data_IF_989370752821
#
_entry.id   IF_989370752821
#
_cell.length_a   1.000
_cell.length_b   1.000
_cell.length_c   1.000
_cell.angle_alpha   90.00
_cell.angle_beta   90.00
_cell.angle_gamma   90.00
#
_symmetry.space_group_name_H-M   'P 1'
#
loop_
_entity.id
_entity.type
_entity.pdbx_description
1 polymer ?
#
# COMPACT_ATOMS: atom_id res chain seq x y z
N UNK A 1 22.67 16.58 30.42
CA UNK A 1 22.82 15.97 30.03
C UNK A 1 22.63 15.05 29.16
N UNK A 2 22.45 15.67 29.19
CA UNK A 2 22.16 14.98 28.38
C UNK A 2 22.32 14.54 28.50
N UNK A 3 21.92 14.75 27.97
CA UNK A 3 20.99 14.25 27.80
C UNK A 3 20.74 13.93 26.61
N UNK A 4 20.49 14.64 27.39
CA UNK A 4 20.23 14.41 26.47
C UNK A 4 20.52 13.84 25.11
N UNK A 5 20.80 14.54 24.64
CA UNK A 5 21.28 14.46 23.57
C UNK A 5 21.81 12.90 22.94
N UNK A 6 21.63 12.54 24.25
CA UNK A 6 22.86 10.88 24.18
C UNK A 6 21.96 10.01 23.24
N UNK A 7 20.76 10.06 23.70
CA UNK A 7 19.89 9.17 23.10
C UNK A 7 19.65 9.57 21.54
N UNK A 8 19.34 10.87 21.52
CA UNK A 8 18.97 11.27 20.04
C UNK A 8 20.11 10.68 19.37
N UNK A 9 21.48 10.44 19.77
CA UNK A 9 22.41 10.00 18.83
C UNK A 9 21.85 8.76 18.35
N UNK A 10 22.13 7.98 18.78
CA UNK A 10 21.75 6.78 18.82
C UNK A 10 20.12 6.39 18.06
N UNK A 11 19.39 7.01 18.26
CA UNK A 11 18.39 6.98 17.22
C UNK A 11 18.11 7.44 16.00
N UNK A 12 19.60 8.17 16.28
CA UNK A 12 19.46 9.06 14.67
C UNK A 12 20.13 8.41 13.56
N UNK A 13 21.03 7.47 14.09
CA UNK A 13 22.31 6.32 13.14
C UNK A 13 21.70 5.80 12.50
N UNK A 14 20.02 5.06 12.93
CA UNK A 14 19.10 4.34 12.66
C UNK A 14 18.74 4.63 11.20
N UNK A 15 18.04 5.85 11.64
CA UNK A 15 17.17 6.82 11.05
C UNK A 15 17.56 7.44 10.07
N UNK A 16 18.58 8.12 10.58
CA UNK A 16 19.79 8.67 9.18
C UNK A 16 19.92 7.66 7.77
N UNK A 17 20.28 6.36 8.21
CA UNK A 17 20.40 5.65 7.62
C UNK A 17 19.22 5.03 6.34
N UNK A 18 18.14 4.81 7.15
CA UNK A 18 16.85 5.09 6.32
C UNK A 18 16.51 6.08 5.06
N UNK A 19 16.63 7.60 6.01
CA UNK A 19 16.27 8.41 5.59
C UNK A 19 17.08 8.45 4.30
N UNK A 20 18.69 8.56 4.04
CA UNK A 20 19.78 8.15 3.13
C UNK A 20 19.41 6.74 2.02
N UNK A 21 18.63 6.03 2.62
CA UNK A 21 18.61 5.03 1.38
C UNK A 21 17.42 5.42 0.80
N UNK A 22 15.97 6.06 1.61
CA UNK A 22 14.85 6.59 0.50
C UNK A 22 15.19 8.12 -0.11
N UNK A 23 15.98 8.40 -0.07
CA UNK A 23 16.11 10.03 -0.56
C UNK A 23 17.48 9.91 -1.96
N UNK A 24 18.15 8.22 -1.61
CA UNK A 24 18.56 7.98 -3.11
C UNK A 24 17.95 7.53 -3.89
N UNK A 25 18.41 8.25 -5.28
CA UNK A 25 17.71 8.09 -6.46
C UNK A 25 17.73 6.60 -6.81
N UNK A 26 19.18 5.63 -6.36
CA UNK A 26 19.47 4.66 -7.12
C UNK A 26 18.31 3.57 -5.96
N UNK A 27 17.98 3.73 -5.01
CA UNK A 27 17.38 3.10 -4.11
C UNK A 27 15.81 3.24 -4.88
N UNK A 28 15.45 4.93 -5.49
CA UNK A 28 13.99 4.54 -5.73
C UNK A 28 14.21 3.85 -7.39
N UNK A 29 15.20 3.88 -8.09
CA UNK A 29 15.27 3.36 -9.39
C UNK A 29 14.81 1.44 -8.95
N UNK A 30 15.51 0.95 -7.71
CA UNK A 30 15.87 -0.49 -7.06
C UNK A 30 14.32 -0.66 -7.04
N UNK A 31 13.61 0.07 -6.44
CA UNK A 31 12.04 -0.18 -6.20
C UNK A 31 11.18 -0.15 -7.26
N UNK A 32 10.86 0.85 -7.80
CA UNK A 32 10.49 0.68 -9.31
C UNK A 32 11.03 -0.47 -10.13
N UNK A 33 11.99 -1.13 -10.07
CA UNK A 33 12.45 -1.83 -11.25
C UNK A 33 11.89 -2.97 -10.57
N UNK A 34 11.67 -3.51 -8.97
CA UNK A 34 10.45 -4.66 -8.83
C UNK A 34 9.66 -4.65 -8.39
N UNK A 35 9.21 -3.69 -8.89
CA UNK A 35 7.64 -2.94 -8.93
C UNK A 35 7.53 -3.54 -10.94
N UNK A 36 8.01 -3.35 -11.95
CA UNK A 36 7.67 -4.02 -13.04
C UNK A 36 8.20 -5.26 -12.77
N UNK A 37 8.80 -5.77 -12.50
CA UNK A 37 9.11 -7.10 -12.46
C UNK A 37 8.14 -7.96 -11.61
N UNK A 38 7.31 -7.57 -11.16
CA UNK A 38 6.30 -8.36 -10.79
C UNK A 38 6.62 -8.19 -8.91
N UNK A 39 6.92 -7.25 -8.14
CA UNK A 39 7.32 -7.64 -7.00
C UNK A 39 6.02 -7.54 -5.73
N UNK A 40 5.60 -8.57 -4.77
CA UNK A 40 4.44 -8.42 -4.38
C UNK A 40 3.79 -7.25 -3.23
N UNK A 41 2.99 -7.14 -2.94
CA UNK A 41 2.55 -6.01 -2.75
C UNK A 41 3.69 -5.47 -1.24
N UNK A 42 3.83 -5.93 -0.80
CA UNK A 42 5.37 -5.51 0.47
C UNK A 42 5.98 -5.14 0.17
N UNK A 43 6.38 -5.34 -1.16
CA UNK A 43 7.28 -4.61 -1.98
C UNK A 43 8.86 -5.58 -1.86
N UNK A 44 8.47 -7.12 -1.42
CA UNK A 44 9.95 -7.95 -1.61
C UNK A 44 9.44 -9.48 -2.43
N UNK A 45 10.10 -9.98 -2.80
CA UNK A 45 10.46 -11.04 -4.21
C UNK A 45 9.50 -11.96 -3.69
N UNK A 46 8.87 -12.75 -4.53
CA UNK A 46 8.06 -13.98 -4.13
C UNK A 46 8.88 -15.12 -3.37
N UNK A 47 8.65 -15.84 -2.68
CA UNK A 47 9.13 -17.18 -2.11
C UNK A 47 9.60 -17.61 -3.74
N UNK A 48 10.60 -18.42 -3.51
CA UNK A 48 11.29 -19.51 -4.68
C UNK A 48 10.41 -20.02 -5.08
N UNK A 49 9.99 -20.79 -6.06
CA UNK A 49 9.08 -21.65 -6.73
C UNK A 49 7.73 -20.71 -7.31
N UNK A 50 7.50 -20.07 -6.16
CA UNK A 50 6.08 -19.30 -6.16
C UNK A 50 5.94 -17.92 -6.74
N UNK A 51 5.14 -17.24 -7.80
CA UNK A 51 4.38 -18.11 -8.16
C UNK A 51 4.52 -18.67 -8.90
N UNK A 52 3.37 -19.72 -9.83
CA UNK A 52 4.00 -20.76 -11.24
C UNK A 52 4.44 -19.80 -12.38
N UNK A 53 4.90 -20.59 -13.44
CA UNK A 53 5.61 -20.06 -14.36
C UNK A 53 4.37 -19.28 -15.07
N UNK A 54 4.96 -17.69 -15.94
CA UNK A 54 3.86 -17.06 -16.11
C UNK A 54 2.67 -16.63 -15.38
N UNK A 55 2.94 -16.59 -14.19
CA UNK A 55 1.52 -15.83 -13.77
C UNK A 55 1.82 -14.85 -12.35
N UNK A 56 3.38 -14.88 -12.68
CA UNK A 56 4.49 -13.77 -11.65
C UNK A 56 3.43 -12.50 -11.52
N UNK A 57 3.53 -12.03 -12.86
CA UNK A 57 3.09 -10.33 -13.17
C UNK A 57 1.11 -10.55 -12.56
N UNK A 58 0.79 -11.45 -13.66
CA UNK A 58 -0.83 -11.15 -12.57
C UNK A 58 -0.91 -11.16 -11.16
N UNK A 59 -0.77 -11.94 -10.49
CA UNK A 59 -0.42 -12.58 -9.19
C UNK A 59 0.15 -11.28 -8.78
N UNK A 60 1.42 -10.37 -9.14
CA UNK A 60 1.50 -9.04 -8.33
C UNK A 60 0.49 -8.11 -8.50
N UNK A 61 -0.08 -8.19 -9.72
CA UNK A 61 -1.17 -7.44 -9.83
C UNK A 61 -2.53 -7.31 -9.14
N UNK A 62 -2.65 -8.39 -8.92
CA UNK A 62 -3.73 -8.69 -8.05
C UNK A 62 -3.82 -8.34 -6.62
N UNK A 63 -2.12 -8.99 -5.77
CA UNK A 63 -1.86 -8.94 -4.72
C UNK A 63 -1.32 -7.27 -4.50
N UNK A 64 -1.65 -6.21 -5.14
CA UNK A 64 -1.12 -4.98 -5.19
C UNK A 64 -2.43 -4.46 -5.05
N UNK A 65 -3.87 -4.44 -6.01
CA UNK A 65 -4.84 -4.21 -6.35
C UNK A 65 -5.75 -4.91 -4.82
N UNK A 66 -5.46 -6.14 -3.93
CA UNK A 66 -5.98 -6.27 -3.12
C UNK A 66 -5.56 -5.08 -2.02
N UNK A 67 -4.09 -5.12 -1.75
CA UNK A 67 -3.64 -4.01 -0.75
C UNK A 67 -4.19 -2.90 -0.97
N UNK A 68 -4.48 -2.31 -1.92
CA UNK A 68 -5.13 -0.97 -2.45
C UNK A 68 -6.19 -1.06 -1.83
N UNK A 69 -7.44 -2.10 -1.87
CA UNK A 69 -8.40 -2.21 -1.82
C UNK A 69 -8.86 -1.84 -0.24
N UNK A 70 -7.82 -2.71 0.25
CA UNK A 70 -7.88 -2.73 1.76
C UNK A 70 -7.61 -1.17 2.37
N UNK A 71 -7.07 -0.43 1.63
CA UNK A 71 -7.05 0.85 2.73
C UNK A 71 -8.30 1.76 1.80
N UNK A 72 -8.66 1.45 0.68
CA UNK A 72 -10.39 2.08 -0.01
C UNK A 72 -11.03 1.56 1.09
N UNK A 73 -10.98 0.27 1.54
CA UNK A 73 -12.34 -0.06 2.23
C UNK A 73 -12.21 0.33 3.70
N UNK A 74 -11.26 0.39 4.36
CA UNK A 74 -10.68 1.07 6.04
C UNK A 74 -11.55 2.76 5.21
N UNK A 75 -11.22 3.55 4.46
CA UNK A 75 -11.25 4.84 4.14
C UNK A 75 -12.73 5.18 4.26
N UNK A 76 -13.73 3.84 3.44
CA UNK A 76 -15.06 3.62 3.57
C UNK A 76 -15.73 3.62 4.99
N UNK A 77 -15.06 2.71 5.82
CA UNK A 77 -15.45 2.63 6.81
C UNK A 77 -15.37 3.79 7.75
N UNK A 78 -14.11 4.48 7.75
CA UNK A 78 -14.39 5.26 8.84
C UNK A 78 -14.84 6.98 8.25
N UNK A 79 -15.23 6.59 6.90
CA UNK A 79 -16.48 7.96 6.54
C UNK A 79 -17.51 7.29 7.29
N UNK A 80 -17.58 5.97 7.15
CA UNK A 80 -19.48 5.61 7.39
C UNK A 80 -19.65 5.99 8.67
N UNK A 81 -18.37 5.70 9.97
CA UNK A 81 -18.70 5.89 11.23
C UNK A 81 -18.84 7.31 11.62
N UNK A 82 -18.08 8.25 10.67
CA UNK A 82 -17.89 9.66 10.92
C UNK A 82 -19.72 9.93 10.58
N UNK A 83 -20.07 9.54 9.36
CA UNK A 83 -21.29 9.64 8.96
C UNK A 83 -22.30 9.58 10.51
N UNK A 84 -22.69 8.45 10.86
CA UNK A 84 -23.35 7.82 12.02
C UNK A 84 -22.98 8.95 13.36
N UNK A 85 -21.31 8.90 13.48
CA UNK A 85 -21.01 9.22 14.69
C UNK A 85 -20.41 10.96 14.89
N UNK A 86 -20.17 11.02 14.01
CA UNK A 86 -19.47 12.30 13.95
C UNK A 86 -20.42 14.24 13.82
N UNK A 87 -19.70 15.54 13.70
CA UNK A 87 -20.28 16.75 13.03
C UNK A 87 -20.38 16.22 11.86
N UNK A 88 -21.40 16.40 11.21
CA UNK A 88 -22.22 17.02 9.69
C UNK A 88 -20.93 17.46 9.32
N UNK A 89 -20.62 18.32 9.19
CA UNK A 89 -19.21 19.07 8.61
C UNK A 89 -18.10 17.81 8.54
N UNK A 90 -18.17 16.67 9.21
CA UNK A 90 -16.78 16.09 9.27
C UNK A 90 -17.25 14.95 8.16
N UNK A 91 -17.77 14.77 7.57
CA UNK A 91 -18.89 13.26 6.93
C UNK A 91 -18.30 14.36 5.50
N UNK A 92 -17.00 13.36 4.69
CA UNK A 92 -16.68 13.28 3.15
C UNK A 92 -17.85 13.55 2.15
N UNK A 93 -19.39 13.36 2.55
CA UNK A 93 -20.17 13.45 1.83
C UNK A 93 -20.54 12.66 0.79
N UNK A 94 -21.61 12.08 0.17
CA UNK A 94 -22.07 11.51 -0.18
C UNK A 94 -21.52 10.86 -1.51
N UNK A 95 -21.31 12.15 -1.91
CA UNK A 95 -20.71 11.99 -3.27
C UNK A 95 -19.26 10.96 -3.66
N UNK A 96 -18.35 11.22 -2.40
CA UNK A 96 -17.13 10.96 -1.87
C UNK A 96 -17.23 9.68 -1.96
N UNK A 97 -18.49 9.10 -0.90
CA UNK A 97 -18.30 7.98 0.06
C UNK A 97 -19.50 6.92 -1.30
N UNK A 98 -20.07 7.47 -2.17
CA UNK A 98 -20.17 6.90 -3.68
C UNK A 98 -18.76 6.60 -4.02
N UNK A 99 -17.98 7.32 -4.14
CA UNK A 99 -17.12 6.81 -5.16
C UNK A 99 -16.14 6.04 -4.94
N UNK A 100 -15.61 6.19 -3.72
CA UNK A 100 -14.84 5.30 -2.58
C UNK A 100 -15.95 3.72 -2.60
N UNK A 101 -17.20 3.63 -2.75
CA UNK A 101 -17.56 2.44 -2.98
C UNK A 101 -17.45 1.88 -3.92
N UNK A 102 -17.55 2.70 -5.46
CA UNK A 102 -17.67 2.35 -7.04
C UNK A 102 -15.90 1.59 -6.98
N UNK A 103 -15.25 2.19 -6.44
CA UNK A 103 -13.85 1.90 -6.35
C UNK A 103 -13.45 0.79 -5.69
N UNK A 104 -14.25 0.44 -4.65
CA UNK A 104 -14.01 -1.27 -4.08
C UNK A 104 -14.71 -2.42 -5.16
N UNK A 105 -15.87 -1.36 -5.78
CA UNK A 105 -16.36 -2.77 -6.71
C UNK A 105 -15.10 -2.59 -8.06
N UNK A 106 -14.69 -1.80 -8.45
CA UNK A 106 -13.41 -1.96 -9.51
C UNK A 106 -12.46 -2.43 -8.92
N UNK A 107 -11.66 -2.46 -7.63
CA UNK A 107 -10.64 -2.83 -7.48
C UNK A 107 -10.81 -4.81 -7.35
N UNK A 108 -12.22 -5.01 -6.41
CA UNK A 108 -12.10 -6.41 -6.61
C UNK A 108 -12.74 -6.84 -7.92
N UNK A 109 -13.41 -6.93 -9.01
CA UNK A 109 -13.59 -6.71 -10.18
C UNK A 109 -12.08 -6.90 -10.40
N UNK A 110 -10.94 -6.15 -10.58
CA UNK A 110 -9.82 -6.20 -11.20
C UNK A 110 -9.00 -7.35 -10.71
N UNK A 111 -8.79 -7.18 -9.30
CA UNK A 111 -8.39 -8.47 -9.07
C UNK A 111 -8.96 -9.98 -9.24
N UNK A 112 -9.89 -10.19 -9.42
CA UNK A 112 -10.54 -11.13 -9.97
C UNK A 112 -10.24 -11.84 -10.84
N UNK A 113 -10.07 -10.82 -11.84
CA UNK A 113 -9.68 -11.29 -13.36
C UNK A 113 -7.69 -11.52 -13.20
N UNK A 114 -7.48 -11.12 -12.63
CA UNK A 114 -6.17 -11.52 -12.22
C UNK A 114 -5.89 -12.70 -11.84
N UNK A 115 -6.44 -13.47 -11.03
CA UNK A 115 -6.10 -14.22 -9.68
C UNK A 115 -6.70 -15.42 -10.81
N UNK A 116 -7.96 -15.55 -12.02
CA UNK A 116 -8.35 -16.31 -12.76
C UNK A 116 -7.71 -17.42 -13.59
N UNK A 117 -7.25 -18.23 -13.81
CA UNK A 117 -6.30 -19.13 -14.38
C UNK A 117 -7.31 -18.69 -15.74
N UNK A 118 -6.16 -18.94 -17.06
CA UNK A 118 -6.60 -18.73 -18.43
C UNK A 118 -6.48 -20.45 -19.41
#
# INVERSE_FOLDING_TARGET
>A
MSTSDIPDTYASDTTDAADESERNPSRLVALLRRISEGAAADGFPWPEGYPPPGRRLALADADCTLAGLRVVQELVLAAERTRQDGEADEYVGDRIMEGLMQACIALSAHAATKIRPH
#
